data_IF_681220945749
#
_entry.id   IF_681220945749
#
_cell.length_a   1.000
_cell.length_b   1.000
_cell.length_c   1.000
_cell.angle_alpha   90.00
_cell.angle_beta   90.00
_cell.angle_gamma   90.00
#
_symmetry.space_group_name_H-M   'P 1'
#
loop_
_entity.id
_entity.type
_entity.pdbx_description
1 polymer ?
#
# COMPACT_ATOMS: atom_id res chain seq x y z
N UNK A 1 35.87 -30.84 24.91
CA UNK A 1 34.68 -30.03 25.59
C UNK A 1 34.94 -28.30 25.04
N UNK A 2 33.44 -28.10 24.54
CA UNK A 2 32.84 -27.04 24.32
C UNK A 2 33.52 -25.68 24.89
N UNK A 3 33.84 -24.35 24.44
CA UNK A 3 33.27 -23.62 25.04
C UNK A 3 33.62 -22.01 24.34
N UNK A 4 32.37 -21.54 23.00
CA UNK A 4 32.54 -20.53 22.30
C UNK A 4 32.96 -19.14 23.21
N UNK A 5 33.16 -18.11 22.56
CA UNK A 5 33.36 -16.69 22.83
C UNK A 5 32.93 -15.59 21.58
N UNK A 6 31.24 -15.44 21.26
CA UNK A 6 31.09 -14.21 22.05
C UNK A 6 31.29 -12.92 21.57
N UNK A 7 31.15 -12.99 19.92
CA UNK A 7 31.53 -11.76 19.29
C UNK A 7 30.08 -11.04 18.85
N UNK A 8 29.97 -10.40 19.90
CA UNK A 8 28.34 -9.50 20.56
C UNK A 8 28.17 -8.38 18.76
N UNK A 9 28.15 -8.79 17.87
CA UNK A 9 27.21 -8.03 16.69
C UNK A 9 26.00 -7.90 17.11
N UNK A 10 25.67 -7.02 18.34
CA UNK A 10 24.08 -6.36 17.87
C UNK A 10 24.17 -5.49 17.02
N UNK A 11 23.40 -5.81 15.55
CA UNK A 11 22.35 -5.34 14.83
C UNK A 11 21.59 -6.09 13.60
N UNK A 12 20.31 -7.12 14.20
CA UNK A 12 19.86 -7.69 13.04
C UNK A 12 18.67 -8.11 14.50
N UNK A 13 17.53 -7.67 14.25
CA UNK A 13 16.01 -8.05 14.05
C UNK A 13 15.15 -7.13 14.10
N UNK A 14 14.59 -5.72 14.21
CA UNK A 14 13.51 -5.31 14.31
C UNK A 14 13.39 -4.64 12.68
N UNK A 15 13.11 -4.64 11.67
CA UNK A 15 12.84 -4.17 10.58
C UNK A 15 11.82 -5.13 10.08
N UNK A 16 10.47 -4.39 9.85
CA UNK A 16 9.52 -5.01 9.08
C UNK A 16 9.57 -4.67 7.64
N UNK A 17 9.35 -5.82 6.81
CA UNK A 17 9.31 -5.66 5.16
C UNK A 17 7.71 -5.23 4.99
N UNK A 18 7.66 -4.29 4.34
CA UNK A 18 6.33 -3.59 3.71
C UNK A 18 6.90 -4.04 2.41
N UNK A 19 5.58 -4.66 1.76
CA UNK A 19 5.58 -4.99 0.22
C UNK A 19 4.64 -3.85 -0.76
N UNK A 20 4.81 -3.32 -1.75
CA UNK A 20 4.46 -2.52 -2.39
C UNK A 20 4.13 -2.69 -4.18
N UNK A 21 3.06 -2.70 -4.87
CA UNK A 21 3.76 -2.58 -6.27
C UNK A 21 3.63 -1.25 -7.14
N UNK A 22 4.99 -1.17 -7.53
CA UNK A 22 5.64 0.29 -8.01
C UNK A 22 4.82 0.49 -9.09
N UNK A 23 3.82 -0.02 -9.15
CA UNK A 23 3.44 0.37 -10.92
C UNK A 23 2.55 1.69 -10.69
N UNK A 24 2.04 2.48 -9.72
CA UNK A 24 0.46 2.59 -9.81
C UNK A 24 1.31 4.26 -9.24
N UNK A 25 1.24 5.23 -10.43
CA UNK A 25 1.83 6.38 -9.73
C UNK A 25 -0.09 7.02 -9.95
N UNK A 26 0.26 7.86 -8.73
CA UNK A 26 0.69 9.12 -8.13
C UNK A 26 1.13 7.71 -6.89
N UNK A 27 0.62 6.80 -6.50
CA UNK A 27 0.13 6.09 -4.93
C UNK A 27 1.77 5.50 -4.92
N UNK A 28 2.10 4.79 -5.70
CA UNK A 28 3.65 3.65 -5.33
C UNK A 28 4.28 4.16 -7.44
N UNK A 29 5.21 4.08 -7.14
CA UNK A 29 6.13 3.79 -8.43
C UNK A 29 7.53 3.88 -8.18
N UNK A 30 8.31 3.53 -9.33
CA UNK A 30 9.65 3.16 -9.70
C UNK A 30 9.79 5.03 -9.82
N UNK A 31 10.79 5.85 -9.44
CA UNK A 31 11.88 6.37 -9.84
C UNK A 31 12.71 6.20 -10.56
N UNK A 32 13.69 7.15 -11.47
CA UNK A 32 14.49 7.18 -12.51
C UNK A 32 15.55 6.13 -11.42
N UNK A 33 15.63 6.62 -9.89
CA UNK A 33 16.83 5.76 -9.37
C UNK A 33 16.78 4.46 -8.58
N UNK A 34 15.69 3.95 -9.00
CA UNK A 34 15.33 2.36 -8.75
C UNK A 34 15.06 2.37 -7.35
N UNK A 35 14.34 3.95 -6.90
CA UNK A 35 13.87 3.92 -5.33
C UNK A 35 12.07 4.08 -5.91
N UNK A 36 11.58 3.39 -4.76
CA UNK A 36 10.29 3.09 -4.48
C UNK A 36 9.57 4.57 -4.41
N UNK A 37 8.73 5.12 -4.74
CA UNK A 37 8.60 6.61 -4.65
C UNK A 37 7.12 6.63 -4.60
N UNK A 38 6.33 7.66 -4.07
CA UNK A 38 4.75 7.99 -3.90
C UNK A 38 4.49 8.50 -2.43
N UNK A 39 2.56 8.68 -2.99
CA UNK A 39 2.37 8.92 -1.72
C UNK A 39 2.45 7.47 -0.90
N UNK A 40 2.07 5.81 -1.02
CA UNK A 40 2.32 5.09 -0.40
C UNK A 40 3.56 4.81 0.39
N UNK A 41 4.35 5.02 0.05
CA UNK A 41 6.04 5.18 0.34
C UNK A 41 6.17 6.39 1.64
N UNK A 42 5.63 7.19 1.26
CA UNK A 42 5.55 8.85 2.15
C UNK A 42 4.85 8.06 3.50
N UNK A 43 3.50 8.00 3.07
CA UNK A 43 2.84 7.32 3.66
C UNK A 43 3.55 6.35 5.51
N UNK A 44 3.70 5.30 4.92
CA UNK A 44 4.34 4.50 5.32
C UNK A 44 5.63 4.61 6.36
N UNK A 45 6.31 5.42 5.59
CA UNK A 45 8.00 5.61 6.36
C UNK A 45 7.36 7.03 7.58
N UNK A 46 6.09 7.85 7.03
CA UNK A 46 5.96 8.82 8.33
C UNK A 46 5.10 8.31 9.40
N UNK A 47 4.41 6.66 9.30
CA UNK A 47 3.58 5.79 10.33
C UNK A 47 5.00 5.11 11.08
N UNK A 48 5.95 4.77 10.28
CA UNK A 48 6.82 4.01 11.03
C UNK A 48 7.90 4.81 11.65
N UNK A 49 8.29 6.15 11.61
CA UNK A 49 8.70 6.89 12.30
C UNK A 49 7.67 7.48 13.66
N UNK A 50 6.49 7.73 13.52
CA UNK A 50 5.66 7.89 14.82
C UNK A 50 5.31 6.65 15.36
N UNK A 51 5.59 5.55 15.14
CA UNK A 51 5.62 4.46 14.85
C UNK A 51 6.91 3.41 16.10
N UNK A 52 7.86 4.32 15.68
CA UNK A 52 9.13 4.08 16.12
C UNK A 52 9.51 2.19 15.53
N UNK A 53 9.39 2.53 14.69
CA UNK A 53 9.45 0.83 14.23
C UNK A 53 10.64 1.34 12.61
N UNK A 54 11.23 0.18 12.43
CA UNK A 54 12.12 0.39 11.19
C UNK A 54 11.49 -0.13 9.96
N UNK A 55 10.63 -0.01 8.65
CA UNK A 55 10.40 -0.95 7.90
C UNK A 55 11.45 -0.96 6.72
N UNK A 56 11.66 -1.60 5.51
CA UNK A 56 12.13 -1.93 4.28
C UNK A 56 10.93 -2.30 3.08
N UNK A 57 10.72 -1.35 2.02
CA UNK A 57 9.89 -1.14 1.08
C UNK A 57 10.62 -2.38 0.36
N UNK A 58 9.88 -3.22 -0.08
CA UNK A 58 10.29 -3.97 -1.75
C UNK A 58 9.11 -3.97 -2.43
N UNK A 59 9.35 -3.55 -3.64
CA UNK A 59 8.63 -3.78 -4.99
C UNK A 59 7.91 -5.27 -5.26
N UNK A 60 6.71 -5.51 -5.55
CA UNK A 60 6.65 -7.22 -5.51
C UNK A 60 5.01 -6.91 -6.90
N UNK A 61 4.94 -7.67 -7.89
CA UNK A 61 4.04 -7.58 -8.26
C UNK A 61 2.41 -7.87 -8.34
N UNK A 62 1.38 -7.20 -8.07
CA UNK A 62 0.17 -7.29 -7.43
C UNK A 62 0.07 -8.83 -7.34
N UNK A 63 -0.13 -9.72 -8.38
CA UNK A 63 -0.29 -11.21 -8.41
C UNK A 63 0.43 -11.86 -7.20
N UNK A 64 1.33 -11.27 -6.63
CA UNK A 64 2.37 -12.16 -5.80
C UNK A 64 2.00 -11.42 -3.99
N UNK A 65 1.71 -10.31 -3.90
CA UNK A 65 1.34 -9.36 -3.15
C UNK A 65 0.45 -10.59 -1.78
N UNK A 66 -0.41 -11.13 -2.12
CA UNK A 66 -1.28 -11.69 -1.19
C UNK A 66 -0.71 -12.68 -0.50
N UNK A 67 -0.11 -13.59 -1.84
CA UNK A 67 0.30 -15.37 -1.54
C UNK A 67 1.63 -15.09 -1.05
N UNK A 68 2.59 -13.59 -1.08
CA UNK A 68 3.57 -13.52 0.04
C UNK A 68 3.32 -13.02 1.22
N UNK A 69 2.43 -12.48 1.63
CA UNK A 69 1.86 -11.97 2.73
C UNK A 69 1.29 -13.33 3.73
N UNK A 70 0.76 -14.02 2.76
CA UNK A 70 0.18 -15.57 3.70
C UNK A 70 1.56 -16.31 4.19
N UNK A 71 2.57 -16.27 2.97
CA UNK A 71 3.47 -17.60 3.01
C UNK A 71 4.55 -16.40 4.24
N UNK A 72 4.45 -15.52 4.94
CA UNK A 72 5.16 -14.87 5.83
C UNK A 72 6.60 -13.87 4.52
N UNK A 73 6.85 -13.72 3.36
CA UNK A 73 8.13 -13.48 2.87
C UNK A 73 8.27 -11.69 2.94
N UNK A 74 7.00 -11.33 3.81
CA UNK A 74 7.35 -9.76 3.89
C UNK A 74 5.88 -9.57 5.11
N UNK A 75 6.15 -8.62 5.98
CA UNK A 75 5.22 -8.39 7.19
C UNK A 75 4.11 -7.66 6.66
N UNK A 76 4.34 -6.75 5.85
CA UNK A 76 3.25 -6.05 5.40
C UNK A 76 2.48 -5.63 3.98
N UNK A 77 1.75 -5.34 3.50
CA UNK A 77 1.07 -5.00 2.68
C UNK A 77 0.63 -3.51 2.43
N UNK A 78 1.69 -2.57 1.30
CA UNK A 78 0.40 -0.59 1.09
C UNK A 78 0.60 -1.12 -0.22
N UNK A 79 -0.56 -0.65 -0.94
CA UNK A 79 -0.36 -1.87 -2.37
C UNK A 79 -1.71 -1.04 -2.86
N UNK A 80 -2.36 -0.18 -2.63
CA UNK A 80 -3.61 0.20 -3.76
C UNK A 80 -4.83 -0.61 -3.30
N UNK A 81 -5.39 -1.22 -2.04
CA UNK A 81 -5.92 -2.62 -1.75
C UNK A 81 -6.96 -2.37 -1.26
N UNK A 82 -8.25 -2.59 -2.19
CA UNK A 82 -9.62 -2.71 -1.74
C UNK A 82 -10.37 -3.38 -0.40
N UNK A 83 -10.58 -3.44 0.18
CA UNK A 83 -11.05 -4.14 1.46
C UNK A 83 -12.12 -5.06 0.73
N UNK A 84 -12.49 -6.28 0.68
CA UNK A 84 -13.39 -7.34 0.36
C UNK A 84 -13.50 -7.99 1.65
N UNK A 85 -14.48 -8.81 2.29
CA UNK A 85 -15.03 -9.82 2.85
C UNK A 85 -14.13 -10.55 2.97
N UNK A 86 -14.10 -11.43 1.65
CA UNK A 86 -13.26 -12.59 1.27
C UNK A 86 -11.72 -12.62 1.72
N UNK A 87 -11.32 -11.33 1.62
CA UNK A 87 -10.00 -10.80 2.01
C UNK A 87 -9.58 -10.87 3.53
N UNK A 88 -10.53 -10.40 4.26
CA UNK A 88 -10.78 -10.15 6.01
C UNK A 88 -10.83 -10.79 6.54
N UNK A 89 -11.01 -11.99 5.92
CA UNK A 89 -11.19 -13.92 6.19
C UNK A 89 -9.80 -14.07 6.60
N UNK A 90 -8.77 -13.62 5.55
CA UNK A 90 -7.66 -14.51 6.04
C UNK A 90 -6.48 -13.12 6.33
N UNK A 91 -6.51 -11.81 6.04
CA UNK A 91 -5.49 -11.28 6.30
C UNK A 91 -6.27 -9.86 7.63
N UNK A 92 -5.30 -9.09 8.17
CA UNK A 92 -5.90 -8.22 8.97
C UNK A 92 -5.52 -6.77 8.10
N UNK A 93 -6.54 -5.50 8.33
CA UNK A 93 -6.78 -4.60 7.48
C UNK A 93 -6.10 -3.36 8.69
N UNK A 94 -5.79 -2.28 8.76
CA UNK A 94 -5.71 -1.03 8.88
C UNK A 94 -7.23 -0.25 9.52
N UNK A 95 -6.96 0.82 9.56
CA UNK A 95 -7.79 1.60 9.43
C UNK A 95 -7.82 2.67 7.75
N UNK A 96 -8.98 2.84 6.76
CA UNK A 96 -8.50 2.80 5.58
C UNK A 96 -7.93 4.43 5.53
N UNK A 97 -6.98 4.32 4.61
CA UNK A 97 -6.50 5.79 4.70
C UNK A 97 -6.80 6.77 3.72
N UNK A 98 -7.29 5.96 2.52
CA UNK A 98 -8.00 6.76 1.40
C UNK A 98 -9.91 6.24 1.31
N UNK A 99 -10.56 6.96 0.94
CA UNK A 99 -11.44 6.71 0.73
C UNK A 99 -12.14 7.21 -0.88
N UNK A 100 -11.98 6.53 -1.81
CA UNK A 100 -12.66 6.77 -3.21
C UNK A 100 -14.16 6.84 -3.89
N UNK A 101 -14.72 7.57 -4.26
CA UNK A 101 -15.41 7.74 -4.69
C UNK A 101 -15.58 8.11 -6.25
N UNK A 102 -17.31 8.33 -6.51
CA UNK A 102 -16.93 8.74 -8.70
C UNK A 102 -16.40 10.12 -8.29
N UNK A 103 -15.80 10.85 -8.69
CA UNK A 103 -15.46 12.26 -8.83
C UNK A 103 -16.14 12.32 -11.09
N UNK A 104 -16.57 13.97 -11.37
CA UNK A 104 -16.74 14.20 -12.57
C UNK A 104 -15.58 15.08 -12.72
N UNK A 105 -14.79 14.35 -13.85
CA UNK A 105 -13.49 15.30 -14.23
C UNK A 105 -14.22 15.79 -15.71
N UNK A 106 -13.88 17.04 -15.87
CA UNK A 106 -14.60 18.40 -17.34
C UNK A 106 -13.41 18.98 -17.28
N UNK A 107 -12.88 18.88 -18.90
CA UNK A 107 -12.88 19.72 -19.56
C UNK A 107 -12.39 21.04 -18.69
N UNK A 108 -11.03 21.73 -18.17
CA UNK A 108 -11.20 23.57 -17.66
C UNK A 108 -12.03 24.47 -17.96
N UNK A 109 -12.11 24.54 -19.62
CA UNK A 109 -12.92 25.55 -20.05
C UNK A 109 -14.34 25.07 -19.91
N UNK A 110 -14.99 24.15 -19.72
CA UNK A 110 -16.33 23.37 -19.97
C UNK A 110 -16.96 23.69 -18.47
N UNK A 111 -17.70 24.87 -19.10
CA UNK A 111 -18.50 24.97 -17.78
C UNK A 111 -20.16 24.67 -17.63
N UNK A 112 -19.94 24.15 -18.42
CA UNK A 112 -21.40 23.07 -18.80
C UNK A 112 -21.98 22.02 -17.73
N UNK A 113 -20.89 21.52 -17.30
CA UNK A 113 -20.79 19.98 -16.33
C UNK A 113 -20.45 20.61 -15.34
N UNK A 114 -21.85 20.61 -14.36
CA UNK A 114 -21.22 20.84 -12.70
C UNK A 114 -21.95 19.71 -12.21
N UNK A 115 -23.22 18.96 -12.48
CA UNK A 115 -23.28 18.13 -11.75
C UNK A 115 -23.26 16.79 -12.61
N UNK A 116 -23.53 15.56 -12.20
CA UNK A 116 -24.01 14.29 -12.58
C UNK A 116 -25.09 14.03 -13.91
N UNK A 117 -25.90 14.99 -13.33
CA UNK A 117 -27.39 14.97 -14.36
C UNK A 117 -26.97 15.51 -15.73
N UNK A 118 -25.73 16.36 -15.52
CA UNK A 118 -25.37 16.92 -16.68
C UNK A 118 -24.69 16.21 -17.78
N UNK A 119 -24.07 14.77 -17.42
CA UNK A 119 -23.95 14.19 -18.32
C UNK A 119 -24.71 13.01 -18.81
N UNK A 120 -25.69 13.03 -18.41
CA UNK A 120 -27.34 11.77 -18.93
C UNK A 120 -26.93 12.32 -20.60
N UNK A 121 -26.69 12.69 -21.22
CA UNK A 121 -26.62 13.03 -22.71
C UNK A 121 -25.79 13.39 -23.70
N UNK A 122 -24.26 13.42 -22.40
CA UNK A 122 -22.55 13.35 -22.96
C UNK A 122 -22.65 12.40 -22.99
N UNK A 123 -21.40 12.40 -24.05
CA UNK A 123 -20.12 11.34 -24.29
C UNK A 123 -19.12 10.89 -23.23
N UNK A 124 -19.90 10.73 -21.38
CA UNK A 124 -19.16 10.31 -20.44
C UNK A 124 -18.10 9.64 -20.76
N UNK A 125 -17.19 8.95 -20.63
CA UNK A 125 -16.23 7.83 -20.23
C UNK A 125 -16.37 8.01 -18.47
N UNK A 126 -17.47 7.02 -17.88
CA UNK A 126 -17.04 6.42 -16.39
C UNK A 126 -15.59 5.36 -16.49
N UNK A 127 -15.03 5.53 -15.59
CA UNK A 127 -13.96 4.64 -15.30
C UNK A 127 -13.69 4.77 -13.50
N UNK A 128 -14.88 3.61 -13.48
CA UNK A 128 -15.07 3.63 -11.61
C UNK A 128 -13.42 3.02 -11.08
N UNK A 129 -13.28 3.94 -10.22
CA UNK A 129 -12.42 3.98 -9.77
C UNK A 129 -12.47 3.74 -8.03
N UNK A 130 -12.34 2.46 -7.53
CA UNK A 130 -12.96 1.87 -6.54
C UNK A 130 -11.68 1.27 -5.86
N UNK A 131 -10.74 2.41 -5.13
CA UNK A 131 -10.08 2.43 -3.97
C UNK A 131 -10.45 2.81 -2.77
N UNK A 132 -10.56 1.82 -2.02
CA UNK A 132 -10.11 1.86 -0.15
C UNK A 132 -8.99 1.01 0.06
N UNK A 133 -8.15 2.11 0.43
CA UNK A 133 -6.53 1.67 0.70
C UNK A 133 -6.48 1.37 2.09
N UNK A 134 -5.56 0.53 2.33
CA UNK A 134 -5.23 0.42 3.60
C UNK A 134 -4.05 -0.77 3.67
N UNK A 135 -3.09 -0.31 4.86
CA UNK A 135 -2.08 -1.16 5.64
C UNK A 135 -2.50 -2.40 5.87
N UNK A 136 -1.81 -3.90 5.36
CA UNK A 136 -1.91 -5.66 5.58
C UNK A 136 -1.07 -5.52 6.59
N UNK A 137 -1.35 -6.09 8.06
CA UNK A 137 -0.68 -6.54 8.86
C UNK A 137 -0.98 -8.03 8.75
N UNK A 138 0.59 -8.47 8.89
CA UNK A 138 0.41 -10.02 9.30
C UNK A 138 0.55 -10.07 10.99
N UNK A 139 -0.11 -11.23 11.56
CA UNK A 139 -0.50 -11.80 13.24
C UNK A 139 0.74 -10.50 13.72
N UNK A 140 0.33 -10.31 14.81
CA UNK A 140 1.80 -9.47 15.90
C UNK A 140 1.88 -11.04 17.03
N UNK A 141 2.79 -11.95 16.53
CA UNK A 141 2.99 -12.89 17.56
C UNK A 141 4.38 -13.14 17.11
N UNK A 142 5.39 -13.09 17.02
CA UNK A 142 6.78 -13.61 17.02
C UNK A 142 7.11 -14.07 18.14
N UNK A 143 7.38 -15.21 18.24
CA UNK A 143 8.02 -16.22 19.51
C UNK A 143 9.06 -15.60 20.27
#
# INVERSE_FOLDING_TARGET
MLVGCGGSGKYKDDTYIVATDATLAPMSFMSVGNNIIGFEPDLINAIADKGGINIRLVNVEWAGLFGGLITKKFDMIISSVTVLEKRKQRMNFSIPYLKSGLTLVVRKNDKNITSFEDTKNKNALVEPRLEQLLIIFWKKNRP
#
